data_IF_049600944857
#
_entry.id   IF_049600944857
#
_cell.length_a   1.000
_cell.length_b   1.000
_cell.length_c   1.000
_cell.angle_alpha   90.00
_cell.angle_beta   90.00
_cell.angle_gamma   90.00
#
_symmetry.space_group_name_H-M   'P 1'
#
loop_
_entity.id
_entity.type
_entity.pdbx_description
1 polymer ?
#
# COMPACT_ATOMS: atom_id res chain seq x y z
N UNK A 1 6.45 -41.51 -15.99
CA UNK A 1 6.09 -42.03 -14.61
C UNK A 1 6.48 -40.85 -13.28
N UNK A 2 5.29 -39.69 -13.79
CA UNK A 2 5.95 -39.02 -12.95
C UNK A 2 6.24 -39.54 -11.16
N UNK A 3 7.41 -38.99 -10.59
CA UNK A 3 8.29 -39.29 -9.31
C UNK A 3 6.53 -38.03 -8.53
N UNK A 4 5.73 -38.41 -8.03
CA UNK A 4 4.70 -37.68 -6.95
C UNK A 4 5.56 -37.59 -5.33
N UNK A 5 6.50 -36.52 -5.79
CA UNK A 5 6.69 -36.11 -4.77
C UNK A 5 6.54 -35.69 -3.38
N UNK A 6 6.67 -36.32 -2.54
CA UNK A 6 5.23 -36.39 -1.02
C UNK A 6 6.19 -34.83 -0.71
N UNK A 7 5.79 -33.42 -0.22
CA UNK A 7 5.60 -32.84 0.24
C UNK A 7 6.53 -32.28 1.45
N UNK A 8 7.95 -31.65 1.42
CA UNK A 8 8.52 -31.78 2.46
C UNK A 8 7.94 -30.69 3.42
N UNK A 9 8.50 -31.41 4.91
CA UNK A 9 8.38 -30.37 6.28
C UNK A 9 7.85 -28.56 5.72
N UNK A 10 8.74 -28.17 4.45
CA UNK A 10 9.03 -26.74 4.55
C UNK A 10 7.51 -26.41 3.36
N UNK A 11 7.51 -27.49 2.87
CA UNK A 11 6.40 -27.57 1.46
C UNK A 11 5.25 -27.73 2.22
N UNK A 12 4.66 -28.17 3.87
CA UNK A 12 3.78 -28.15 4.07
C UNK A 12 3.24 -27.41 4.86
N UNK A 13 1.79 -26.56 4.75
CA UNK A 13 1.44 -25.44 5.38
C UNK A 13 1.47 -25.32 7.05
N UNK A 14 2.01 -24.83 7.51
CA UNK A 14 1.72 -24.73 9.34
C UNK A 14 0.58 -23.73 9.71
N UNK A 15 0.15 -24.34 10.33
CA UNK A 15 -1.32 -23.90 11.25
C UNK A 15 -0.90 -23.35 12.54
N UNK A 16 -0.14 -23.70 12.78
CA UNK A 16 0.36 -22.97 14.02
C UNK A 16 -0.15 -21.60 14.74
N UNK A 17 -0.66 -21.15 15.54
CA UNK A 17 -0.43 -19.70 15.52
C UNK A 17 0.46 -18.99 16.55
N UNK A 18 0.83 -19.63 16.99
CA UNK A 18 1.51 -19.53 18.45
C UNK A 18 2.94 -19.06 17.88
N UNK A 19 3.13 -19.33 16.70
CA UNK A 19 4.70 -18.58 16.16
C UNK A 19 4.85 -17.29 15.98
N UNK A 20 3.31 -16.96 15.94
CA UNK A 20 3.56 -15.07 15.99
C UNK A 20 3.33 -14.85 17.32
N UNK A 21 4.23 -14.18 17.89
CA UNK A 21 5.17 -13.55 19.45
C UNK A 21 3.73 -12.04 19.31
N UNK A 22 2.59 -12.20 20.21
CA UNK A 22 2.20 -11.17 20.32
C UNK A 22 1.75 -10.55 21.92
N UNK A 23 3.20 -9.64 22.35
CA UNK A 23 3.30 -9.71 23.49
C UNK A 23 2.71 -8.70 24.45
N UNK A 24 1.66 -7.66 23.01
CA UNK A 24 1.37 -6.92 23.96
C UNK A 24 -0.34 -7.34 23.64
N UNK A 25 -0.82 -8.35 23.36
CA UNK A 25 -2.37 -8.68 23.09
C UNK A 25 -2.93 -7.97 22.51
N UNK A 26 -2.19 -7.71 21.60
CA UNK A 26 -3.26 -6.82 20.11
C UNK A 26 -4.22 -7.35 19.93
N UNK A 27 -4.65 -8.72 19.50
CA UNK A 27 -5.91 -9.31 19.37
C UNK A 27 -6.50 -9.24 20.35
N UNK A 28 -6.40 -8.87 21.76
CA UNK A 28 -7.98 -8.14 22.65
C UNK A 28 -7.82 -7.04 22.88
N UNK A 29 -6.88 -5.96 22.63
CA UNK A 29 -6.90 -4.64 22.48
C UNK A 29 -7.94 -4.42 21.30
N UNK A 30 -7.72 -5.11 19.99
CA UNK A 30 -8.65 -4.61 18.56
C UNK A 30 -9.80 -5.56 18.76
N UNK A 31 -10.05 -6.85 19.26
CA UNK A 31 -11.37 -7.02 20.33
C UNK A 31 -12.08 -5.82 20.94
N UNK A 32 -11.48 -5.49 22.18
CA UNK A 32 -12.07 -4.10 22.74
C UNK A 32 -12.97 -3.26 21.94
N UNK A 33 -11.38 -2.65 20.93
CA UNK A 33 -12.04 -1.74 20.19
C UNK A 33 -13.38 -1.50 19.19
N UNK A 34 -13.55 -2.75 19.04
CA UNK A 34 -14.35 -3.40 17.77
C UNK A 34 -15.93 -3.32 19.03
N UNK A 35 -15.76 -3.78 20.41
CA UNK A 35 -16.79 -4.24 20.81
C UNK A 35 -17.47 -2.72 21.64
N UNK A 36 -16.83 -1.75 21.60
CA UNK A 36 -16.76 -0.26 21.87
C UNK A 36 -17.16 0.24 20.99
N UNK A 37 -16.91 0.05 19.45
CA UNK A 37 -17.81 0.59 18.61
C UNK A 37 -18.85 1.05 18.60
N UNK A 38 -19.45 2.13 18.07
CA UNK A 38 -21.05 2.77 18.58
C UNK A 38 -21.29 2.75 19.98
N UNK A 39 -20.95 2.68 20.60
CA UNK A 39 -21.31 1.85 21.73
C UNK A 39 -20.90 1.23 22.68
N UNK A 40 -21.02 0.40 23.91
CA UNK A 40 -20.84 -0.64 24.85
C UNK A 40 -21.07 -1.91 24.21
N UNK A 41 -20.54 -2.99 23.99
CA UNK A 41 -20.78 -4.25 23.57
C UNK A 41 -21.53 -4.13 22.27
N UNK A 42 -20.68 -3.69 21.46
CA UNK A 42 -21.31 -3.96 19.86
C UNK A 42 -20.94 -5.16 19.58
N UNK A 43 -21.96 -6.25 19.01
CA UNK A 43 -21.98 -7.30 18.88
C UNK A 43 -22.08 -7.56 17.24
N UNK A 44 -22.36 -6.69 16.05
CA UNK A 44 -22.28 -6.31 14.88
C UNK A 44 -21.01 -6.88 14.28
N UNK A 45 -21.06 -7.84 13.31
CA UNK A 45 -20.21 -8.06 12.75
C UNK A 45 -19.92 -7.02 11.02
N UNK A 46 -21.20 -6.53 11.08
CA UNK A 46 -21.45 -5.50 10.00
C UNK A 46 -20.44 -4.02 9.54
N UNK A 47 -19.39 -4.13 9.22
CA UNK A 47 -18.45 -3.46 8.88
C UNK A 47 -19.32 -2.18 7.94
N UNK A 48 -19.86 -1.36 8.80
CA UNK A 48 -19.81 0.39 7.98
C UNK A 48 -18.98 0.68 6.66
N UNK A 49 -18.74 -0.60 5.94
CA UNK A 49 -17.69 0.20 5.10
C UNK A 49 -18.40 1.22 4.16
N UNK A 50 -18.17 1.95 3.50
CA UNK A 50 -18.85 3.49 2.57
C UNK A 50 -19.07 2.22 1.21
N UNK A 51 -20.33 2.42 0.65
CA UNK A 51 -21.53 2.03 -0.77
C UNK A 51 -20.50 2.47 -1.59
N UNK A 52 -19.73 1.47 -2.23
CA UNK A 52 -19.09 1.66 -3.70
C UNK A 52 -20.26 2.76 -4.39
N UNK A 53 -20.12 3.15 -5.17
CA UNK A 53 -21.28 4.51 -6.00
C UNK A 53 -21.30 3.60 -7.31
N UNK A 54 -22.73 3.70 -7.83
CA UNK A 54 -22.81 3.26 -8.89
C UNK A 54 -22.11 3.92 -10.53
N UNK A 55 -21.39 3.60 -11.20
CA UNK A 55 -20.67 4.36 -12.62
C UNK A 55 -19.58 4.80 -12.49
N UNK A 56 -18.45 4.00 -11.33
CA UNK A 56 -17.23 3.90 -11.30
C UNK A 56 -16.61 2.64 -12.21
N UNK A 57 -15.63 3.66 -13.10
CA UNK A 57 -14.77 3.24 -14.04
C UNK A 57 -13.26 2.81 -13.42
N UNK A 58 -12.93 1.18 -14.08
CA UNK A 58 -11.48 1.28 -13.82
C UNK A 58 -10.46 1.81 -15.19
N UNK A 59 -9.11 2.39 -14.66
CA UNK A 59 -7.91 1.78 -15.00
C UNK A 59 -6.48 1.28 -14.72
N UNK A 60 -6.02 0.94 -15.75
CA UNK A 60 -4.87 0.11 -15.41
C UNK A 60 -3.80 1.38 -15.79
N UNK A 61 -2.85 1.59 -14.77
CA UNK A 61 -1.53 3.00 -15.16
C UNK A 61 -0.20 1.67 -14.85
N UNK A 62 0.67 2.15 -15.68
CA UNK A 62 1.83 1.21 -15.49
C UNK A 62 2.92 1.96 -15.22
N UNK A 63 3.90 2.05 -13.90
CA UNK A 63 5.08 2.51 -13.54
C UNK A 63 6.08 1.84 -14.48
N UNK A 64 7.09 1.88 -15.27
CA UNK A 64 7.56 1.24 -16.07
C UNK A 64 9.59 1.18 -15.88
N UNK A 65 10.09 0.37 -15.39
CA UNK A 65 11.41 0.79 -14.80
C UNK A 65 12.32 1.90 -15.36
N UNK A 66 11.87 2.73 -16.36
CA UNK A 66 12.65 3.45 -17.12
C UNK A 66 11.66 5.61 -15.97
N UNK A 67 10.25 4.66 -16.13
CA UNK A 67 9.47 5.98 -15.16
C UNK A 67 9.93 5.64 -13.02
N UNK A 68 10.65 4.61 -12.92
CA UNK A 68 11.17 4.65 -11.66
C UNK A 68 12.20 5.31 -11.55
N UNK A 69 12.93 5.27 -12.62
CA UNK A 69 14.52 5.59 -12.77
C UNK A 69 14.45 7.15 -12.58
N UNK A 70 13.54 7.41 -13.50
CA UNK A 70 14.07 9.02 -13.82
C UNK A 70 13.25 9.88 -12.77
N UNK A 71 12.40 9.38 -11.36
CA UNK A 71 11.81 9.75 -10.58
C UNK A 71 12.64 9.64 -9.41
N UNK A 72 13.45 8.67 -9.20
CA UNK A 72 14.71 8.27 -8.15
C UNK A 72 15.48 9.26 -8.49
N UNK A 73 16.13 9.49 -9.69
CA UNK A 73 17.19 10.51 -9.92
C UNK A 73 16.89 11.62 -9.87
N UNK A 74 15.88 11.96 -10.21
CA UNK A 74 15.08 13.48 -9.55
C UNK A 74 15.46 13.94 -8.33
N UNK A 75 14.38 13.00 -7.51
CA UNK A 75 14.56 12.76 -5.85
C UNK A 75 15.87 13.09 -5.17
N UNK A 76 16.78 12.27 -6.23
CA UNK A 76 18.60 12.22 -5.45
C UNK A 76 19.10 13.34 -5.90
N UNK A 77 18.99 13.91 -6.94
CA UNK A 77 19.52 15.22 -7.42
C UNK A 77 18.99 16.10 -6.02
N UNK A 78 17.88 16.37 -6.35
CA UNK A 78 17.06 17.76 -5.75
C UNK A 78 17.20 17.70 -3.89
N UNK A 79 17.40 15.78 -3.44
CA UNK A 79 18.31 16.48 -2.17
C UNK A 79 19.91 16.45 -2.10
N UNK A 80 20.79 16.25 -3.17
CA UNK A 80 21.99 16.52 -3.01
C UNK A 80 22.26 17.92 -3.15
N UNK A 81 21.32 18.86 -3.97
CA UNK A 81 21.16 20.39 -3.80
C UNK A 81 20.46 21.30 -2.70
N UNK A 82 20.02 20.49 -1.82
CA UNK A 82 19.35 21.05 -1.03
C UNK A 82 19.60 20.62 0.20
N UNK A 83 20.79 19.72 0.59
CA UNK A 83 21.54 19.35 1.73
C UNK A 83 23.05 18.46 1.33
N UNK A 84 23.52 18.96 2.49
CA UNK A 84 24.40 17.85 2.79
C UNK A 84 24.65 16.38 2.90
N UNK A 85 23.72 16.22 1.91
CA UNK A 85 23.35 14.75 1.78
C UNK A 85 24.08 13.67 1.52
N UNK A 86 24.34 12.96 2.02
CA UNK A 86 25.42 11.43 1.37
C UNK A 86 24.28 10.37 0.59
N UNK A 87 24.38 10.54 -0.77
CA UNK A 87 23.24 9.74 -1.51
C UNK A 87 23.60 8.67 -1.44
N UNK A 88 24.89 7.81 -0.78
CA UNK A 88 25.28 6.28 -0.80
C UNK A 88 24.22 5.85 0.46
N UNK A 89 23.82 6.18 1.17
CA UNK A 89 23.07 5.90 2.67
C UNK A 89 21.67 5.49 1.93
N UNK A 90 20.92 5.94 1.04
CA UNK A 90 19.73 6.16 0.76
C UNK A 90 18.93 5.07 -0.16
N UNK A 91 18.58 3.97 0.60
CA UNK A 91 18.09 2.99 -0.10
C UNK A 91 16.42 2.99 -0.83
N UNK A 92 16.29 3.88 -1.57
CA UNK A 92 14.97 4.15 -1.80
C UNK A 92 14.46 3.42 -2.88
N UNK A 93 13.10 2.60 -2.27
CA UNK A 93 12.55 1.65 -3.11
C UNK A 93 11.55 1.65 -3.89
N UNK A 94 11.13 1.28 -5.53
CA UNK A 94 10.47 1.69 -6.16
C UNK A 94 9.05 1.49 -5.93
N UNK A 95 8.56 0.97 -4.42
CA UNK A 95 7.28 1.11 -4.03
C UNK A 95 7.44 2.64 -3.56
N UNK A 96 7.83 2.59 -2.50
CA UNK A 96 8.23 4.12 -2.02
C UNK A 96 7.95 5.28 -3.16
N UNK A 97 8.58 4.98 -4.23
CA UNK A 97 8.37 5.90 -5.17
C UNK A 97 7.57 6.22 -6.15
N UNK A 98 6.72 4.74 -6.18
CA UNK A 98 5.59 4.79 -6.95
C UNK A 98 4.37 5.12 -6.33
N UNK A 99 4.27 5.12 -4.54
CA UNK A 99 4.03 5.48 -3.61
C UNK A 99 3.55 7.15 -3.35
N UNK A 100 4.98 7.78 -3.00
CA UNK A 100 5.17 8.92 -3.13
C UNK A 100 4.31 9.57 -4.47
N UNK A 101 4.68 9.25 -5.93
CA UNK A 101 4.17 9.29 -6.68
C UNK A 101 2.44 9.92 -7.16
N UNK A 102 1.62 8.79 -6.45
CA UNK A 102 0.61 8.39 -6.19
C UNK A 102 -0.05 9.82 -5.18
N UNK A 103 0.81 9.63 -4.07
CA UNK A 103 0.15 10.94 -2.99
C UNK A 103 0.13 12.15 -3.96
N UNK A 104 0.85 12.88 -5.02
CA UNK A 104 1.22 13.84 -5.81
C UNK A 104 -0.02 13.90 -6.55
N UNK A 105 0.12 12.71 -6.93
CA UNK A 105 -1.03 12.79 -8.02
C UNK A 105 -2.38 13.20 -7.76
N UNK A 106 -2.96 12.36 -6.29
CA UNK A 106 -4.09 12.12 -5.68
C UNK A 106 -3.88 13.77 -5.49
N UNK A 107 -2.96 14.47 -4.73
CA UNK A 107 -2.91 15.59 -4.19
C UNK A 107 -3.62 16.80 -5.36
N UNK A 108 -2.65 16.79 -6.51
CA UNK A 108 -2.83 17.71 -7.07
C UNK A 108 -4.58 17.44 -8.16
N UNK A 109 -5.13 15.75 -8.52
CA UNK A 109 -6.43 15.77 -8.43
C UNK A 109 -7.33 16.66 -7.84
N UNK A 110 -6.89 16.41 -6.66
CA UNK A 110 -7.77 16.65 -5.56
C UNK A 110 -7.98 18.65 -5.08
N UNK A 111 -6.82 19.08 -5.90
CA UNK A 111 -6.33 20.84 -5.39
C UNK A 111 -6.78 21.33 -4.25
N UNK A 112 -7.11 22.30 -3.93
CA UNK A 112 -7.13 23.04 -2.39
C UNK A 112 -7.76 22.82 -1.73
N UNK A 113 -8.07 21.43 -1.89
CA UNK A 113 -8.62 20.94 -0.40
C UNK A 113 -7.98 20.37 0.93
N UNK A 114 -8.50 21.59 1.91
CA UNK A 114 -7.33 21.34 3.27
C UNK A 114 -7.64 19.76 4.02
N UNK A 115 -6.46 19.67 4.34
CA UNK A 115 -6.47 18.39 5.56
C UNK A 115 -5.59 17.92 5.00
N UNK A 116 -5.36 16.45 5.93
CA UNK A 116 -4.01 15.48 5.73
C UNK A 116 -4.83 14.79 4.82
N UNK A 117 -3.93 14.06 3.83
CA UNK A 117 -3.72 12.99 2.87
C UNK A 117 -3.20 11.91 3.82
N UNK A 118 -4.00 10.64 3.96
CA UNK A 118 -3.77 9.61 4.61
C UNK A 118 -3.35 8.60 3.77
N UNK A 119 -2.26 7.70 3.54
CA UNK A 119 -1.81 6.65 3.03
C UNK A 119 -1.59 5.61 3.90
N UNK A 120 -2.22 4.33 3.75
CA UNK A 120 -2.13 2.81 4.08
C UNK A 120 -1.56 2.21 3.22
N UNK A 121 -0.72 1.00 4.02
CA UNK A 121 -0.23 0.13 2.96
C UNK A 121 -0.12 -0.93 4.08
N UNK A 122 -0.33 -2.31 3.72
CA UNK A 122 0.11 -3.41 4.29
C UNK A 122 1.26 -4.40 4.01
N UNK A 123 1.95 -5.05 4.84
CA UNK A 123 3.47 -5.27 4.55
C UNK A 123 3.47 -6.82 5.37
N UNK A 124 3.89 -7.79 4.31
CA UNK A 124 4.29 -9.27 4.74
C UNK A 124 5.22 -9.27 6.44
N UNK A 125 4.27 -9.55 7.40
CA UNK A 125 4.57 -9.26 8.54
C UNK A 125 5.65 -10.85 8.85
N UNK A 126 6.07 -11.76 7.80
CA UNK A 126 6.75 -13.46 8.19
C UNK A 126 8.01 -13.42 8.78
N UNK A 127 8.84 -12.31 7.66
CA UNK A 127 10.68 -11.88 7.81
C UNK A 127 10.76 -10.25 9.12
N UNK A 128 9.96 -10.02 9.09
CA UNK A 128 10.01 -8.65 9.87
C UNK A 128 9.66 -9.28 11.70
N UNK A 129 8.81 -10.24 11.99
CA UNK A 129 8.59 -10.38 13.13
C UNK A 129 9.26 -10.69 13.94
N UNK A 130 9.67 -10.93 15.26
CA UNK A 130 10.63 -11.10 16.19
C UNK A 130 10.50 -11.92 17.03
N UNK A 131 10.50 -13.22 16.84
CA UNK A 131 11.06 -14.47 16.15
C UNK A 131 10.23 -14.34 14.75
N UNK A 132 11.39 -14.31 13.93
CA UNK A 132 10.77 -14.45 12.67
C UNK A 132 9.83 -15.74 11.69
N UNK A 133 8.35 -15.30 11.40
CA UNK A 133 7.09 -16.84 11.03
C UNK A 133 7.68 -17.26 10.21
N UNK A 134 7.50 -18.54 9.85
CA UNK A 134 8.11 -19.72 8.78
C UNK A 134 7.05 -19.00 7.75
N UNK A 135 7.57 -18.94 6.26
CA UNK A 135 7.58 -18.77 5.13
C UNK A 135 6.13 -19.11 4.59
N UNK A 136 6.14 -21.04 5.15
CA UNK A 136 4.92 -22.38 5.09
C UNK A 136 4.08 -21.34 5.96
N UNK A 137 3.78 -20.61 6.73
CA UNK A 137 3.05 -20.27 7.64
C UNK A 137 1.68 -19.99 6.79
N UNK A 138 0.67 -20.97 7.26
CA UNK A 138 -0.57 -20.89 6.58
C UNK A 138 -1.63 -19.60 7.64
N UNK A 139 -1.97 -18.59 6.81
CA UNK A 139 -2.90 -17.59 7.45
C UNK A 139 -2.26 -16.25 7.53
N UNK A 140 -2.87 -15.31 7.66
CA UNK A 140 -2.80 -13.63 8.13
C UNK A 140 -1.85 -13.60 8.73
N UNK A 141 -0.74 -12.82 8.11
CA UNK A 141 0.60 -12.54 8.75
C UNK A 141 0.99 -11.28 8.11
N UNK A 142 0.14 -9.76 8.76
CA UNK A 142 0.12 -8.79 8.05
C UNK A 142 0.63 -7.85 8.97
N UNK A 143 1.49 -7.13 8.74
CA UNK A 143 1.72 -5.95 9.50
C UNK A 143 1.17 -4.74 8.48
N UNK A 144 1.27 -3.51 8.99
CA UNK A 144 1.40 -2.18 8.17
C UNK A 144 1.39 -0.88 9.07
N UNK A 145 1.82 0.20 7.81
CA UNK A 145 1.65 1.39 8.54
C UNK A 145 0.62 2.51 7.72
N UNK A 146 0.74 3.69 8.20
CA UNK A 146 -0.01 4.75 7.53
C UNK A 146 0.90 5.63 7.62
N UNK A 147 0.99 6.77 6.66
CA UNK A 147 1.67 8.00 6.35
C UNK A 147 0.42 8.94 6.28
N UNK A 148 0.66 10.23 7.15
CA UNK A 148 -0.01 11.27 6.70
C UNK A 148 0.66 12.14 6.86
N UNK A 149 0.02 13.56 5.36
CA UNK A 149 1.08 14.19 4.52
C UNK A 149 -0.03 15.11 4.62
N UNK A 150 0.59 16.41 4.83
CA UNK A 150 -0.52 17.57 4.69
C UNK A 150 -0.30 17.60 2.82
N UNK A 151 -1.38 18.16 2.69
CA UNK A 151 -1.73 18.50 0.81
C UNK A 151 -0.88 19.61 0.93
N UNK A 152 -1.07 20.49 1.35
CA UNK A 152 -0.60 21.90 0.72
C UNK A 152 1.15 21.33 0.65
N UNK A 153 1.71 20.71 1.62
CA UNK A 153 3.38 20.02 1.44
C UNK A 153 3.48 19.51 0.21
N UNK A 154 2.38 18.71 -0.19
CA UNK A 154 2.49 17.26 -1.17
C UNK A 154 2.70 18.30 -2.52
N UNK A 155 1.60 19.23 -2.63
CA UNK A 155 1.93 20.51 -3.51
C UNK A 155 2.77 21.61 -3.41
N UNK A 156 4.12 21.07 -2.94
CA UNK A 156 5.16 22.15 -2.83
C UNK A 156 6.49 21.94 -3.98
N UNK A 157 7.07 22.32 -4.13
CA UNK A 157 8.36 22.10 -5.25
C UNK A 157 8.71 20.82 -4.85
N UNK A 158 8.98 20.42 -2.98
CA UNK A 158 9.89 19.67 -2.75
C UNK A 158 8.49 18.48 -2.14
N UNK A 159 6.97 18.19 -2.22
CA UNK A 159 6.62 17.50 -2.18
C UNK A 159 6.69 16.11 -2.47
N UNK A 160 6.89 15.49 -3.62
CA UNK A 160 7.58 14.37 -3.94
C UNK A 160 8.60 13.88 -2.99
N UNK A 161 9.59 14.45 -2.56
CA UNK A 161 10.63 14.56 -1.54
C UNK A 161 10.44 13.92 -0.23
N UNK A 162 9.66 14.63 0.13
CA UNK A 162 8.98 14.81 1.75
C UNK A 162 8.38 13.55 1.59
N UNK A 163 7.27 13.09 0.98
CA UNK A 163 6.45 12.11 0.40
C UNK A 163 7.35 11.09 0.49
N UNK A 164 8.31 10.52 0.22
CA UNK A 164 9.16 9.77 -0.92
C UNK A 164 10.12 9.29 0.66
N UNK A 165 10.43 10.40 1.27
CA UNK A 165 11.06 10.40 3.09
C UNK A 165 10.40 9.55 4.06
N UNK A 166 8.98 10.42 4.21
CA UNK A 166 8.01 9.55 4.98
C UNK A 166 7.44 8.27 4.69
N UNK A 167 7.24 7.76 3.42
CA UNK A 167 7.19 6.23 3.10
C UNK A 167 8.45 5.37 3.46
N UNK A 168 9.46 5.98 2.87
CA UNK A 168 10.51 5.43 3.08
C UNK A 168 11.28 5.27 4.74
N UNK A 169 10.90 6.36 5.75
CA UNK A 169 10.78 5.97 7.00
C UNK A 169 9.79 4.80 7.40
N UNK A 170 8.57 5.36 7.17
CA UNK A 170 7.31 3.92 7.33
C UNK A 170 7.80 2.69 7.29
N UNK A 171 8.53 2.02 6.20
CA UNK A 171 9.01 0.69 5.59
C UNK A 171 10.19 0.61 6.79
N UNK A 172 11.06 1.19 7.02
CA UNK A 172 12.06 1.15 7.76
C UNK A 172 11.66 0.43 9.29
N UNK A 173 11.07 1.90 9.34
CA UNK A 173 10.25 1.71 10.90
C UNK A 173 9.44 0.06 11.07
N UNK A 174 8.66 -0.58 9.86
CA UNK A 174 8.64 -1.48 10.23
C UNK A 174 9.13 -2.70 10.06
N UNK A 175 10.76 -2.26 9.31
CA UNK A 175 11.95 -3.81 9.23
C UNK A 175 12.01 -3.45 10.77
N UNK A 176 12.24 -2.55 11.96
CA UNK A 176 13.05 -3.00 13.15
C UNK A 176 11.93 -2.82 13.91
N UNK A 177 10.86 -2.84 13.88
CA UNK A 177 9.93 -2.84 14.87
C UNK A 177 8.65 -3.31 14.46
N UNK A 178 7.89 -4.51 13.35
CA UNK A 178 7.11 -4.31 12.75
C UNK A 178 5.53 -4.19 13.68
N UNK A 179 5.78 -4.55 14.62
CA UNK A 179 4.55 -4.65 16.04
C UNK A 179 4.33 -3.25 16.65
N UNK A 180 5.31 -2.16 16.51
CA UNK A 180 5.56 -0.57 17.34
C UNK A 180 4.18 0.22 16.83
N UNK A 181 3.57 0.29 17.76
CA UNK A 181 2.83 1.33 17.70
C UNK A 181 1.23 0.72 16.64
N UNK A 182 1.15 -0.22 16.62
CA UNK A 182 0.36 -1.54 16.41
C UNK A 182 -1.09 -1.11 17.17
N UNK A 183 -0.74 -1.01 19.00
CA UNK A 183 -2.07 -0.43 19.48
C UNK A 183 -2.72 0.59 19.25
N UNK A 184 -2.04 1.25 18.35
CA UNK A 184 -2.51 2.72 18.01
C UNK A 184 -4.00 2.74 16.93
N UNK A 185 -3.50 1.21 15.98
CA UNK A 185 -4.43 0.94 14.70
C UNK A 185 -5.84 0.97 15.55
N UNK A 186 -6.19 0.54 16.10
CA UNK A 186 -7.44 0.66 16.53
C UNK A 186 -8.16 1.83 16.92
N UNK A 187 -7.79 2.66 17.35
CA UNK A 187 -8.15 4.78 17.26
C UNK A 187 -8.12 4.59 15.96
N UNK A 188 -6.99 4.59 15.52
CA UNK A 188 -6.92 4.89 13.59
C UNK A 188 -7.92 4.55 12.91
N UNK A 189 -8.31 3.35 13.03
CA UNK A 189 -9.61 2.67 12.61
C UNK A 189 -10.53 3.15 12.35
N UNK A 190 -10.89 3.06 13.90
CA UNK A 190 -12.35 3.84 14.56
C UNK A 190 -13.01 5.26 14.01
N UNK A 191 -11.65 6.08 14.13
CA UNK A 191 -11.46 7.37 13.72
C UNK A 191 -11.70 7.57 12.12
N UNK A 192 -10.93 6.43 11.33
CA UNK A 192 -11.47 5.81 9.73
C UNK A 192 -13.19 5.86 9.57
N UNK A 193 -13.38 5.16 10.45
CA UNK A 193 -14.87 4.64 9.99
C UNK A 193 -15.77 5.49 10.51
N UNK A 194 -15.29 6.54 11.84
CA UNK A 194 -16.90 7.06 12.11
C UNK A 194 -16.85 8.38 11.92
N UNK A 195 -15.55 9.19 10.36
CA UNK A 195 -15.61 10.27 10.33
C UNK A 195 -15.37 10.37 9.22
N UNK A 196 -15.56 9.90 8.05
CA UNK A 196 -15.71 9.62 6.81
C UNK A 196 -15.38 11.07 5.67
N UNK A 197 -16.18 12.00 6.28
CA UNK A 197 -16.16 13.68 5.48
C UNK A 197 -14.92 14.14 5.81
N UNK A 198 -14.20 13.53 7.22
CA UNK A 198 -12.74 14.93 7.54
C UNK A 198 -11.44 13.91 7.17
N UNK A 199 -11.29 12.78 7.75
CA UNK A 199 -10.24 11.87 6.51
C UNK A 199 -10.12 11.40 5.58
N UNK A 200 -9.60 12.01 4.68
CA UNK A 200 -9.61 10.40 3.23
C UNK A 200 -8.04 9.77 3.25
N UNK A 201 -8.42 8.61 3.58
CA UNK A 201 -7.51 7.34 4.08
C UNK A 201 -7.50 6.32 2.58
N UNK A 202 -6.35 6.61 1.30
CA UNK A 202 -6.35 5.87 0.38
C UNK A 202 -5.47 4.76 1.11
N UNK A 203 -5.83 3.60 0.43
CA UNK A 203 -5.35 2.21 0.52
C UNK A 203 -4.30 1.74 -0.27
N UNK A 204 -3.52 1.28 -0.27
CA UNK A 204 -2.90 0.35 -1.14
C UNK A 204 -2.69 -1.24 -1.11
N UNK A 205 -3.45 -1.96 -2.12
CA UNK A 205 -4.10 -3.01 -2.17
C UNK A 205 -3.23 -3.95 -2.74
N UNK A 206 -2.53 -5.08 -2.68
CA UNK A 206 -1.83 -6.07 -3.48
C UNK A 206 -0.41 -5.85 -3.51
N UNK A 207 0.39 -6.73 -4.21
CA UNK A 207 1.71 -6.59 -4.40
C UNK A 207 2.29 -6.64 -5.38
N UNK A 208 3.28 -6.13 -6.12
CA UNK A 208 4.04 -6.40 -7.45
C UNK A 208 4.82 -7.90 -6.74
N UNK A 209 4.91 -8.11 -6.21
CA UNK A 209 5.78 -9.64 -5.04
C UNK A 209 5.11 -10.66 -5.20
N UNK A 210 3.53 -10.63 -5.64
CA UNK A 210 2.36 -11.79 -5.64
C UNK A 210 2.47 -13.13 -6.72
N UNK A 211 3.39 -11.98 -8.04
CA UNK A 211 3.63 -13.15 -9.23
C UNK A 211 2.43 -13.06 -10.02
N UNK A 212 1.35 -12.62 -9.76
CA UNK A 212 -0.12 -13.13 -10.20
C UNK A 212 -0.30 -13.61 -11.71
N UNK A 213 0.59 -12.61 -12.40
CA UNK A 213 1.11 -13.09 -13.91
C UNK A 213 1.43 -14.30 -14.44
N UNK A 214 2.06 -14.99 -13.36
CA UNK A 214 3.05 -16.18 -13.25
C UNK A 214 1.94 -17.44 -13.25
N UNK A 215 0.62 -16.91 -12.68
CA UNK A 215 -0.07 -18.11 -13.02
C UNK A 215 -0.19 -18.67 -14.02
N UNK A 216 0.10 -20.08 -14.82
CA UNK A 216 -0.07 -20.81 -15.52
C UNK A 216 -1.17 -22.32 -15.51
N UNK A 217 -1.99 -22.16 -16.17
CA UNK A 217 -3.06 -23.50 -16.06
C UNK A 217 -3.00 -24.43 -17.04
N UNK A 218 -1.57 -24.33 -18.10
CA UNK A 218 -1.70 -25.00 -19.04
C UNK A 218 -2.16 -24.05 -20.86
N UNK A 219 -2.78 -22.79 -20.23
CA UNK A 219 -2.89 -22.37 -21.54
C UNK A 219 -2.32 -20.79 -21.74
N UNK A 220 -1.00 -20.89 -21.04
CA UNK A 220 -0.53 -19.42 -20.60
C UNK A 220 -0.45 -18.40 -19.64
N UNK A 221 0.47 -17.45 -19.67
CA UNK A 221 -0.04 -16.99 -18.45
C UNK A 221 -1.07 -15.65 -18.49
N UNK A 222 -1.89 -14.82 -17.73
CA UNK A 222 -3.12 -14.23 -18.21
C UNK A 222 -2.81 -13.12 -18.64
N UNK A 223 -3.47 -12.64 -19.53
CA UNK A 223 -3.70 -11.52 -20.35
C UNK A 223 -3.52 -9.78 -19.60
N UNK A 224 -4.39 -10.49 -18.51
CA UNK A 224 -4.77 -9.16 -17.44
C UNK A 224 -5.03 -9.74 -16.49
N UNK A 225 -4.79 -8.97 -15.27
CA UNK A 225 -5.21 -9.42 -13.50
C UNK A 225 -5.87 -7.65 -13.01
N UNK A 226 -6.78 -8.32 -12.29
CA UNK A 226 -7.89 -6.91 -12.01
C UNK A 226 -8.02 -7.50 -10.89
N UNK A 227 -7.82 -6.82 -9.51
CA UNK A 227 -8.38 -6.73 -8.33
C UNK A 227 -9.70 -6.29 -7.79
N UNK A 228 -10.62 -7.16 -8.41
CA UNK A 228 -12.32 -6.46 -8.51
C UNK A 228 -12.74 -6.04 -6.79
N UNK A 229 -12.15 -6.46 -6.12
CA UNK A 229 -12.48 -5.68 -4.13
C UNK A 229 -12.02 -4.96 -4.25
N UNK A 230 -11.15 -4.10 -5.24
CA UNK A 230 -10.41 -3.16 -4.85
C UNK A 230 -11.77 -2.11 -5.42
N UNK A 231 -12.69 -1.90 -6.14
CA UNK A 231 -13.09 -1.24 -6.34
C UNK A 231 -13.96 -0.10 -5.79
N UNK A 232 -12.92 0.64 -5.62
CA UNK A 232 -13.21 1.76 -5.01
C UNK A 232 -12.02 3.52 -5.23
N UNK A 233 -13.36 4.52 -4.99
CA UNK A 233 -11.63 5.24 -5.32
C UNK A 233 -10.90 5.64 -4.18
N UNK A 234 -11.10 5.14 -3.04
CA UNK A 234 -10.05 5.13 -2.19
C UNK A 234 -9.29 4.05 -1.71
N UNK A 235 -9.26 3.12 -3.07
CA UNK A 235 -8.09 2.24 -3.15
C UNK A 235 -7.03 2.02 -4.17
N UNK A 236 -5.83 2.26 -4.32
CA UNK A 236 -5.05 1.34 -5.38
C UNK A 236 -4.44 0.37 -5.34
N UNK A 237 -4.63 -0.41 -6.45
CA UNK A 237 -4.41 -1.71 -6.69
C UNK A 237 -3.32 -2.00 -6.76
N UNK A 238 -2.49 -2.86 -6.47
CA UNK A 238 -0.84 -3.07 -7.43
C UNK A 238 -0.85 -4.38 -7.63
N UNK A 239 -0.35 -4.63 -9.32
CA UNK A 239 0.14 -6.15 -9.23
C UNK A 239 1.52 -6.08 -10.26
N UNK A 240 2.08 -7.25 -10.19
CA UNK A 240 3.12 -7.86 -11.38
C UNK A 240 2.39 -7.18 -12.89
N UNK A 241 3.28 -7.10 -13.81
CA UNK A 241 2.87 -6.79 -15.20
C UNK A 241 3.12 -8.14 -15.42
N UNK A 242 2.59 -8.62 -16.69
CA UNK A 242 3.14 -9.20 -17.87
C UNK A 242 4.17 -8.99 -18.59
N UNK A 243 4.46 -7.48 -18.56
CA UNK A 243 5.89 -6.83 -19.34
C UNK A 243 6.43 -6.78 -18.51
N UNK A 244 7.94 -6.97 -18.88
CA UNK A 244 8.61 -7.38 -18.09
C UNK A 244 9.39 -5.82 -18.24
N UNK A 245 9.19 -4.89 -19.13
CA UNK A 245 9.55 -3.45 -18.68
C UNK A 245 8.64 -2.60 -17.41
N UNK A 246 7.66 -3.01 -17.11
CA UNK A 246 6.53 -2.79 -16.10
C UNK A 246 7.28 -3.41 -14.80
N UNK A 247 7.15 -2.06 -14.04
CA UNK A 247 7.79 -2.86 -12.70
C UNK A 247 6.07 -2.96 -12.03
N UNK A 248 5.45 -2.20 -11.76
CA UNK A 248 4.26 -2.69 -11.37
C UNK A 248 3.01 -2.17 -12.05
N UNK A 249 1.90 -2.62 -12.76
CA UNK A 249 0.56 -2.53 -12.48
C UNK A 249 -0.29 -1.70 -12.06
N UNK A 250 -0.84 -0.46 -11.54
CA UNK A 250 -1.56 0.76 -10.86
C UNK A 250 -3.30 0.38 -11.18
N UNK A 251 -4.10 -0.56 -10.64
CA UNK A 251 -5.52 -0.10 -10.60
C UNK A 251 -6.21 1.22 -10.29
N UNK A 252 -6.71 1.90 -10.42
CA UNK A 252 -7.32 2.79 -10.48
C UNK A 252 -8.58 3.26 -10.80
N UNK A 253 -9.80 3.20 -9.51
CA UNK A 253 -10.64 3.14 -9.76
C UNK A 253 -11.40 4.94 -9.35
N UNK A 254 -12.49 5.24 -10.57
CA UNK A 254 -12.78 6.65 -10.04
C UNK A 254 -14.32 7.04 -10.76
N UNK A 255 -14.56 7.95 -10.77
CA UNK A 255 -15.77 8.51 -11.73
C UNK A 255 -15.03 8.75 -13.13
N UNK A 256 -15.64 8.90 -14.39
CA UNK A 256 -15.09 8.87 -15.26
C UNK A 256 -14.37 10.44 -15.63
N UNK A 257 -14.88 11.41 -15.23
CA UNK A 257 -14.05 12.79 -15.63
C UNK A 257 -13.18 12.63 -14.99
N UNK A 258 -12.89 12.03 -13.32
CA UNK A 258 -11.74 11.94 -12.42
C UNK A 258 -10.75 11.29 -13.19
N UNK A 259 -11.35 9.98 -13.38
CA UNK A 259 -9.91 8.88 -14.45
C UNK A 259 -9.38 9.49 -15.22
N UNK A 260 -9.77 10.39 -16.03
CA UNK A 260 -9.50 11.36 -17.60
C UNK A 260 -8.48 11.89 -16.68
N UNK A 261 -8.69 13.07 -15.69
CA UNK A 261 -7.88 14.23 -14.75
C UNK A 261 -6.72 13.00 -14.17
N UNK A 262 -6.80 11.93 -13.92
CA UNK A 262 -5.99 11.56 -12.95
C UNK A 262 -4.74 10.98 -14.25
N UNK A 263 -4.99 10.11 -15.18
CA UNK A 263 -4.48 9.95 -16.49
C UNK A 263 -3.48 10.76 -16.97
N UNK A 264 -3.99 11.94 -16.87
CA UNK A 264 -3.55 13.18 -17.22
C UNK A 264 -2.73 13.51 -16.38
N UNK A 265 -2.90 13.64 -14.93
CA UNK A 265 -1.98 14.13 -14.31
C UNK A 265 -0.82 13.28 -13.91
N UNK A 266 -1.37 12.00 -13.88
CA UNK A 266 -0.25 10.78 -14.00
C UNK A 266 0.77 10.61 -15.20
N UNK A 267 0.52 10.76 -16.10
CA UNK A 267 1.43 11.21 -17.38
C UNK A 267 2.09 12.18 -17.36
N UNK A 268 1.69 13.51 -17.04
CA UNK A 268 2.48 14.85 -17.44
C UNK A 268 3.53 14.94 -16.16
N UNK A 269 3.32 14.03 -15.38
CA UNK A 269 4.39 14.66 -14.53
C UNK A 269 5.93 13.74 -14.52
N UNK A 270 6.51 12.87 -15.82
CA UNK A 270 6.93 12.33 -16.16
C UNK A 270 7.23 13.20 -17.43
N UNK A 271 7.05 13.95 -17.54
CA UNK A 271 7.30 15.02 -18.88
C UNK A 271 8.55 16.34 -18.27
N UNK A 272 8.22 16.44 -17.19
CA UNK A 272 8.40 17.62 -16.56
C UNK A 272 10.05 16.91 -15.49
N UNK A 273 10.02 16.11 -15.54
CA UNK A 273 10.80 15.38 -14.67
C UNK A 273 11.71 14.59 -15.75
#
# INVERSE_FOLDING_TARGET
>A
MEDSSIPTPKEMPLYDRSVINDPKDLAKLYAKVWQDLEGPNNKSLNLKIPETKHGLIRSTLEFTHQNIQKLKEWILNEKIKNENFDSSSCRISSFAIATAYLCICTAKLEGLKEGKLWFGFAADGRTRLKPQVPLNYFGNCLVGAVVCLERFELLSENGIILACDEISKAIRNLDDGALNGCENWGSQMSQLTTNYSKVQAISLSGSPRFGVYNADFGFGKPKKVEIVSAESPYVFSLTDSRNSDVVMEIGVVKERDEIEAFVDIFNQGFEFI
#
